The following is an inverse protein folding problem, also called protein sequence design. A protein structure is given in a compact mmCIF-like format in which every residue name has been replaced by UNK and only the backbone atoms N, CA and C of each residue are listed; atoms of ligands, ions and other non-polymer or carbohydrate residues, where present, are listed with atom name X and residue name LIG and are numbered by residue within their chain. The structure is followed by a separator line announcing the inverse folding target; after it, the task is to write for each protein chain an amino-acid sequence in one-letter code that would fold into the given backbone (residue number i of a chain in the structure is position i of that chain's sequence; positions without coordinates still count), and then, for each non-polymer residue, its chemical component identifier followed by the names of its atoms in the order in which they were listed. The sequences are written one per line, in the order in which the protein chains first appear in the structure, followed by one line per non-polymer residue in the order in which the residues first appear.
data_IF_400235729497
#
_entry.id   IF_400235729497
#
_cell.length_a   1.000
_cell.length_b   1.000
_cell.length_c   1.000
_cell.angle_alpha   90.00
_cell.angle_beta   90.00
_cell.angle_gamma   90.00
#
_symmetry.space_group_name_H-M   'P 1'
#
loop_
_entity.id
_entity.type
_entity.pdbx_description
1 polymer ?
#
# COMPACT_ATOMS: atom_id res chain seq x y z
N UNK A 1 19.74 -46.55 -7.04
CA UNK A 1 17.96 -46.66 -7.80
C UNK A 1 17.48 -45.51 -6.53
N UNK A 2 16.83 -44.33 -7.12
CA UNK A 2 16.53 -43.41 -6.58
C UNK A 2 15.08 -43.89 -5.78
N UNK A 3 15.13 -43.05 -4.33
CA UNK A 3 13.81 -42.13 -4.48
C UNK A 3 13.40 -41.21 -2.96
N UNK A 4 14.01 -40.31 -3.84
CA UNK A 4 13.86 -39.04 -2.79
C UNK A 4 12.28 -38.62 -2.85
N UNK A 5 11.79 -38.29 -1.64
CA UNK A 5 10.18 -37.42 -1.39
C UNK A 5 10.46 -36.49 -1.45
N UNK A 6 10.29 -35.42 -2.86
CA UNK A 6 10.53 -34.10 -2.62
C UNK A 6 9.26 -33.96 -1.86
N UNK A 7 8.72 -33.73 -0.61
CA UNK A 7 7.18 -32.58 -0.26
C UNK A 7 7.95 -31.72 -0.09
N UNK A 8 7.06 -30.65 -1.48
CA UNK A 8 7.26 -29.33 -1.75
C UNK A 8 6.08 -28.51 -1.43
N UNK A 9 6.06 -27.54 0.18
CA UNK A 9 5.17 -27.01 0.76
C UNK A 9 5.17 -25.96 -0.12
N UNK A 10 4.66 -25.46 -0.94
CA UNK A 10 4.12 -24.06 -1.67
C UNK A 10 3.66 -23.23 -0.74
N UNK A 11 5.26 -22.42 -0.48
CA UNK A 11 4.78 -21.50 0.37
C UNK A 11 3.93 -20.12 -0.34
N UNK A 12 2.78 -19.83 0.24
CA UNK A 12 1.58 -18.43 0.26
C UNK A 12 2.67 -17.69 0.34
N UNK A 13 3.21 -17.11 -1.14
CA UNK A 13 3.51 -15.38 -1.22
C UNK A 13 2.54 -14.70 -0.42
N UNK A 14 2.68 -14.23 1.30
CA UNK A 14 2.55 -13.08 1.19
C UNK A 14 2.16 -12.08 0.40
N UNK A 15 1.04 -11.49 0.78
CA UNK A 15 0.57 -10.14 -0.68
C UNK A 15 1.44 -9.24 0.36
N UNK A 16 2.75 -8.40 -0.15
CA UNK A 16 3.20 -7.48 0.15
C UNK A 16 2.67 -6.09 0.04
N UNK A 17 2.34 -5.98 -1.41
CA UNK A 17 1.96 -4.78 -2.10
C UNK A 17 1.13 -4.16 -1.52
N UNK A 18 -0.13 -4.49 -1.26
CA UNK A 18 -1.24 -3.75 -0.87
C UNK A 18 -0.99 -3.45 0.18
N UNK A 19 -0.89 -3.96 1.12
CA UNK A 19 -1.11 -3.82 2.83
C UNK A 19 0.00 -1.99 2.72
N UNK A 20 1.16 -2.92 2.03
CA UNK A 20 2.68 -1.52 1.88
C UNK A 20 1.98 -0.86 0.80
N UNK A 21 0.85 -0.26 -0.18
CA UNK A 21 0.22 1.04 -0.34
C UNK A 21 -0.29 1.56 0.70
N UNK A 22 -1.09 0.90 1.22
CA UNK A 22 -2.43 1.41 2.56
C UNK A 22 -1.84 2.25 3.24
N UNK A 23 -0.70 1.81 4.14
CA UNK A 23 0.39 1.86 4.80
C UNK A 23 0.97 3.19 4.41
N UNK A 24 1.59 3.40 3.19
CA UNK A 24 2.12 4.66 2.67
C UNK A 24 1.32 5.46 2.23
N UNK A 25 0.07 5.57 1.85
CA UNK A 25 -0.90 6.74 1.89
C UNK A 25 -1.09 7.33 3.28
N UNK A 26 -1.55 6.24 4.43
CA UNK A 26 -1.81 6.59 6.06
C UNK A 26 -0.69 7.48 5.99
N UNK A 27 0.93 7.11 5.78
CA UNK A 27 1.86 7.49 6.64
C UNK A 27 1.98 9.35 5.96
N UNK A 28 1.38 9.17 4.81
CA UNK A 28 1.70 10.81 4.18
C UNK A 28 0.50 11.24 4.55
N UNK A 29 -0.76 10.81 4.33
CA UNK A 29 -1.75 11.63 5.54
C UNK A 29 -1.31 12.04 6.87
N UNK A 30 -0.71 11.04 7.32
CA UNK A 30 -0.08 11.44 9.07
C UNK A 30 1.05 12.61 9.21
N UNK A 31 1.86 13.04 7.82
CA UNK A 31 2.31 14.29 7.78
C UNK A 31 1.77 15.40 8.08
N UNK A 32 0.21 15.78 6.99
CA UNK A 32 -0.46 16.70 7.33
C UNK A 32 -0.68 17.18 9.17
N UNK A 33 -1.30 15.73 9.76
CA UNK A 33 -1.60 16.03 11.03
C UNK A 33 -0.45 16.60 11.68
N UNK A 34 0.83 15.77 11.52
CA UNK A 34 2.11 15.85 12.73
C UNK A 34 2.54 17.01 12.43
N UNK A 35 2.33 18.14 10.93
CA UNK A 35 3.07 19.21 10.67
C UNK A 35 1.91 20.09 11.64
N UNK A 36 0.77 20.50 11.22
CA UNK A 36 -0.03 21.21 12.30
C UNK A 36 0.01 20.98 13.34
N UNK A 37 0.22 19.82 14.35
CA UNK A 37 0.41 19.25 15.30
C UNK A 37 1.90 20.03 15.87
N UNK A 38 2.73 20.06 15.38
CA UNK A 38 4.08 20.48 15.59
C UNK A 38 4.08 22.15 15.69
N UNK A 39 3.69 22.49 14.61
CA UNK A 39 3.42 24.24 14.73
C UNK A 39 2.42 24.59 16.13
N UNK A 40 1.69 24.38 16.18
CA UNK A 40 0.47 24.23 17.29
C UNK A 40 1.39 24.27 18.80
N UNK A 41 2.38 23.27 19.09
CA UNK A 41 3.35 22.91 19.97
C UNK A 41 4.59 23.81 19.93
N UNK A 42 4.99 24.45 19.25
CA UNK A 42 5.80 24.85 19.00
C UNK A 42 5.46 26.49 19.34
N UNK A 43 4.18 26.60 18.48
CA UNK A 43 3.79 28.53 18.78
C UNK A 43 3.46 28.35 20.92
N UNK A 44 2.95 27.00 21.29
CA UNK A 44 2.87 27.05 22.56
C UNK A 44 4.13 26.73 23.35
N UNK A 45 5.00 26.42 23.14
CA UNK A 45 5.97 26.37 23.71
C UNK A 45 7.00 28.09 23.35
N UNK A 46 6.71 28.32 22.95
CA UNK A 46 7.07 30.10 22.61
C UNK A 46 6.84 30.73 23.68
N UNK A 47 5.35 30.11 24.10
CA UNK A 47 4.72 30.92 25.20
C UNK A 47 5.36 30.54 26.84
N UNK A 48 6.27 29.43 27.06
CA UNK A 48 6.90 29.03 27.81
C UNK A 48 6.52 27.74 28.55
N UNK A 49 5.81 27.01 27.67
CA UNK A 49 5.01 25.84 28.20
C UNK A 49 6.38 24.84 27.56
N UNK A 50 7.41 24.46 28.62
CA UNK A 50 8.30 23.10 28.60
C UNK A 50 7.77 22.20 27.78
N UNK A 51 6.45 21.41 28.41
CA UNK A 51 5.87 20.33 27.93
C UNK A 51 5.96 20.04 26.44
N UNK A 52 5.24 21.35 25.72
CA UNK A 52 5.16 21.54 24.23
C UNK A 52 6.49 21.62 23.65
N UNK A 53 7.48 22.36 24.35
CA UNK A 53 8.84 22.02 23.45
C UNK A 53 9.11 20.63 23.10
N UNK A 54 9.10 19.63 24.18
CA UNK A 54 9.51 18.24 24.18
C UNK A 54 8.79 17.70 23.39
N UNK A 55 7.05 18.18 23.63
CA UNK A 55 6.33 17.34 22.73
C UNK A 55 6.82 17.85 21.08
N UNK A 56 7.16 18.87 20.55
CA UNK A 56 7.07 19.91 19.22
C UNK A 56 8.14 18.65 18.74
N UNK A 57 9.71 18.61 19.84
CA UNK A 57 10.85 18.15 19.21
C UNK A 57 10.51 16.34 18.97
N UNK A 58 9.84 16.21 19.70
CA UNK A 58 9.25 14.57 19.27
C UNK A 58 8.40 14.21 18.05
N UNK A 59 7.56 15.03 17.88
CA UNK A 59 6.41 15.43 16.32
C UNK A 59 7.67 15.32 15.24
N UNK A 60 8.64 16.34 15.98
CA UNK A 60 9.43 17.22 14.42
C UNK A 60 10.21 15.61 14.27
N UNK A 61 10.84 14.69 15.20
CA UNK A 61 11.28 13.25 14.97
C UNK A 61 10.77 12.45 14.15
N UNK A 62 9.40 12.46 14.74
CA UNK A 62 8.74 11.31 13.83
C UNK A 62 8.22 11.27 12.37
N UNK A 63 7.55 13.13 12.55
CA UNK A 63 7.74 13.85 10.47
C UNK A 63 9.24 13.07 10.16
N UNK A 64 10.04 13.86 10.64
CA UNK A 64 11.14 13.58 9.73
C UNK A 64 11.63 11.48 9.35
N UNK A 65 11.50 10.94 10.17
CA UNK A 65 11.32 9.09 10.08
C UNK A 65 10.45 9.25 9.35
N UNK A 66 9.32 9.30 9.47
CA UNK A 66 8.28 9.03 8.19
C UNK A 66 8.49 9.40 6.64
N UNK A 67 8.44 10.93 6.31
CA UNK A 67 9.12 11.63 5.55
C UNK A 67 10.75 11.08 4.91
N UNK A 68 11.29 10.35 5.47
CA UNK A 68 12.67 9.62 5.03
C UNK A 68 11.98 7.99 4.38
N UNK A 69 11.31 7.64 4.93
CA UNK A 69 10.43 6.39 4.86
C UNK A 69 9.77 6.30 3.48
N UNK A 70 8.79 7.61 3.14
CA UNK A 70 8.12 7.71 1.75
C UNK A 70 9.42 8.26 0.31
N UNK A 71 10.12 8.84 1.09
CA UNK A 71 11.07 8.67 0.27
C UNK A 71 11.79 7.48 -0.58
N UNK A 72 12.11 6.40 0.87
CA UNK A 72 12.32 5.08 0.60
C UNK A 72 11.49 4.39 -0.15
N UNK A 73 10.38 4.72 0.23
CA UNK A 73 9.58 3.73 -0.40
C UNK A 73 9.12 3.87 -1.97
N UNK A 74 9.43 5.41 -2.13
CA UNK A 74 9.16 5.87 -3.48
C UNK A 74 10.19 5.35 -4.50
N UNK A 75 11.63 4.93 -4.30
CA UNK A 75 12.65 4.37 -4.58
C UNK A 75 12.40 2.77 -4.73
N UNK A 76 11.88 1.82 -4.03
CA UNK A 76 11.58 0.80 -4.16
C UNK A 76 10.24 0.55 -5.22
N UNK A 77 9.64 1.71 -5.60
CA UNK A 77 8.13 1.60 -6.70
C UNK A 77 8.79 1.22 -8.09
N UNK A 78 8.43 0.99 -8.53
CA UNK A 78 7.98 0.91 -10.14
C UNK A 78 8.58 2.10 -10.63
N UNK A 79 9.04 1.96 -11.81
CA UNK A 79 9.87 3.50 -12.80
C UNK A 79 8.93 4.08 -12.78
N UNK A 80 7.57 3.67 -13.90
CA UNK A 80 6.42 4.72 -13.79
C UNK A 80 5.83 5.72 -12.63
N UNK A 81 5.70 4.71 -11.50
CA UNK A 81 5.43 5.58 -10.32
C UNK A 81 6.35 6.09 -9.34
N UNK A 82 7.77 5.52 -9.42
CA UNK A 82 8.84 6.64 -8.84
C UNK A 82 8.72 8.49 -9.82
N UNK A 83 8.66 7.73 -10.95
CA UNK A 83 9.15 8.90 -11.70
C UNK A 83 7.80 10.27 -11.25
N UNK A 84 6.71 9.44 -10.95
CA UNK A 84 5.10 10.44 -10.50
C UNK A 84 5.26 10.89 -9.08
N UNK A 85 5.99 10.30 -8.39
CA UNK A 85 6.86 10.93 -6.88
C UNK A 85 7.59 12.30 -7.35
N UNK A 86 8.93 11.52 -7.85
CA UNK A 86 9.82 12.47 -8.17
C UNK A 86 9.47 14.59 -9.04
N UNK A 87 8.48 13.72 -9.83
CA UNK A 87 7.94 14.83 -10.71
C UNK A 87 7.44 15.97 -9.55
N UNK A 88 6.53 15.52 -8.34
CA UNK A 88 5.72 15.91 -7.01
C UNK A 88 7.24 16.98 -6.39
N UNK A 89 7.93 15.94 -5.86
CA UNK A 89 8.75 16.20 -5.01
C UNK A 89 10.24 17.30 -5.43
N UNK A 90 10.81 17.18 -6.72
CA UNK A 90 11.73 17.74 -7.58
C UNK A 90 11.08 18.63 -8.48
N UNK A 91 10.16 19.49 -8.35
CA UNK A 91 10.08 20.56 -8.51
C UNK A 91 10.45 21.74 -8.41
N UNK A 92 10.79 22.54 -8.60
CA UNK A 92 11.51 24.29 -8.60
C UNK A 92 10.61 24.81 -6.60
N UNK A 93 9.38 24.22 -6.72
CA UNK A 93 8.37 24.78 -5.69
C UNK A 93 8.23 23.72 -5.20
N UNK A 94 9.06 21.94 -5.28
CA UNK A 94 8.57 21.02 -5.29
C UNK A 94 8.25 20.65 -3.66
N UNK A 95 7.30 19.62 -3.46
CA UNK A 95 6.52 19.08 -2.22
C UNK A 95 8.33 18.96 -1.03
N UNK A 96 9.46 18.37 -2.24
CA UNK A 96 10.62 18.30 -1.15
C UNK A 96 11.17 19.40 -0.59
N UNK A 97 11.48 20.52 -1.25
CA UNK A 97 12.01 22.03 -1.03
C UNK A 97 11.09 22.71 0.40
N UNK A 98 9.96 22.84 0.39
CA UNK A 98 9.26 23.29 1.32
C UNK A 98 8.91 22.23 2.15
N UNK A 99 9.18 20.80 2.45
CA UNK A 99 9.36 20.26 3.43
C UNK A 99 10.58 20.12 4.10
N UNK A 100 11.82 20.35 3.50
CA UNK A 100 13.09 20.56 3.98
C UNK A 100 12.95 22.27 4.76
N UNK A 101 12.44 23.10 4.14
CA UNK A 101 12.52 24.74 4.40
C UNK A 101 11.79 24.12 5.87
N UNK A 102 10.55 23.89 5.73
CA UNK A 102 9.46 23.80 7.46
C UNK A 102 10.09 23.19 8.34
N UNK A 103 10.94 21.97 7.76
CA UNK A 103 11.54 21.55 8.69
C UNK A 103 12.53 22.14 9.22
N UNK A 104 13.54 22.93 8.48
CA UNK A 104 14.37 24.05 9.28
C UNK A 104 14.19 25.08 10.25
N UNK A 105 12.75 25.38 9.75
CA UNK A 105 12.14 26.93 10.64
C UNK A 105 11.69 26.15 11.69
N UNK A 106 11.14 25.15 11.72
CA UNK A 106 10.53 24.36 13.03
C UNK A 106 12.00 24.10 13.83
N UNK A 107 12.96 23.72 13.49
CA UNK A 107 13.90 23.08 14.16
C UNK A 107 14.78 24.31 15.10
N UNK A 108 14.98 25.92 13.57
CA UNK A 108 15.77 26.68 14.01
C UNK A 108 14.82 27.30 14.99
N UNK A 109 13.25 27.32 15.32
CA UNK A 109 12.27 27.96 16.21
C UNK A 109 12.45 27.08 17.68
N UNK A 110 12.64 25.87 17.15
CA UNK A 110 12.51 24.97 18.57
C UNK A 110 13.98 25.64 19.41
N UNK A 111 14.81 25.83 18.50
CA UNK A 111 16.38 26.09 19.28
C UNK A 111 16.33 27.17 19.62
N UNK A 112 15.71 27.98 19.29
CA UNK A 112 15.72 29.38 19.85
C UNK A 112 14.81 29.69 21.11
N UNK A 113 13.94 29.01 21.13
CA UNK A 113 12.71 28.30 22.63
C UNK A 113 13.49 28.03 23.34
N UNK A 114 14.59 26.58 22.90
CA UNK A 114 15.11 25.79 23.97
C UNK A 114 16.43 26.87 24.66
N UNK A 115 16.99 28.03 23.84
CA UNK A 115 18.03 29.10 24.53
C UNK A 115 17.37 30.40 24.92
N UNK A 116 16.16 30.19 25.20
CA UNK A 116 15.57 31.86 25.75
C UNK A 116 15.91 33.00 24.82
N UNK A 117 16.34 32.54 23.37
CA UNK A 117 17.10 33.61 22.25
C UNK A 117 15.49 34.72 22.33
N UNK A 118 15.94 35.75 22.30
CA UNK A 118 15.26 37.07 21.82
C UNK A 118 14.08 36.81 20.69
N UNK A 119 15.05 36.05 19.24
CA UNK A 119 14.94 35.79 17.97
C UNK A 119 13.68 34.80 17.91
N UNK A 120 12.91 34.15 19.54
CA UNK A 120 12.19 32.95 19.29
C UNK A 120 10.73 33.53 18.71
N UNK A 121 10.24 34.87 19.07
CA UNK A 121 9.08 35.19 18.44
C UNK A 121 9.09 35.53 17.20
N UNK A 122 10.71 36.14 16.27
CA UNK A 122 10.33 36.07 15.21
C UNK A 122 10.64 34.51 14.14
N UNK A 123 11.18 33.46 14.55
CA UNK A 123 11.19 32.28 13.98
C UNK A 123 9.96 31.58 13.94
N UNK A 124 9.43 31.78 15.36
CA UNK A 124 7.71 31.19 15.60
C UNK A 124 6.85 32.23 14.29
N UNK A 125 6.71 33.52 14.04
CA UNK A 125 5.80 34.20 13.35
C UNK A 125 6.29 33.70 11.38
N UNK A 126 7.85 33.75 11.33
CA UNK A 126 8.14 32.97 10.00
C UNK A 126 7.71 31.85 9.94
N UNK A 127 7.59 30.68 10.94
CA UNK A 127 7.07 29.28 10.76
C UNK A 127 5.24 29.37 10.39
N UNK A 128 4.96 30.30 11.29
CA UNK A 128 2.98 30.58 10.91
C UNK A 128 2.87 30.81 9.52
N UNK A 129 3.66 31.88 9.30
CA UNK A 129 3.66 32.57 8.21
C UNK A 129 3.64 31.74 6.84
N UNK A 130 4.27 29.91 6.99
CA UNK A 130 4.53 29.35 5.68
C UNK A 130 3.70 28.05 6.17
N UNK A 131 2.71 28.40 7.35
CA UNK A 131 1.49 26.84 7.32
C UNK A 131 0.87 26.19 6.17
N UNK A 132 0.82 27.43 5.29
CA UNK A 132 -0.23 27.35 4.30
C UNK A 132 0.37 26.21 3.03
N UNK A 133 1.77 26.69 2.90
CA UNK A 133 2.59 26.53 2.05
C UNK A 133 2.73 24.39 2.20
N UNK A 134 3.33 24.35 3.21
CA UNK A 134 3.67 23.37 4.03
C UNK A 134 2.48 22.49 3.99
N UNK A 135 1.35 22.49 4.27
CA UNK A 135 -0.21 22.18 3.82
C UNK A 135 -0.24 21.71 3.22
N UNK A 136 -0.24 22.69 1.73
CA UNK A 136 -0.23 22.32 0.35
C UNK A 136 0.78 21.14 -0.05
N UNK A 137 1.88 21.51 0.23
CA UNK A 137 3.04 20.45 -0.39
C UNK A 137 2.10 19.58 0.24
N UNK A 138 2.15 18.93 1.74
CA UNK A 138 2.00 17.55 2.48
C UNK A 138 0.59 16.88 1.95
N UNK A 139 -0.27 17.81 1.39
CA UNK A 139 -1.59 17.17 0.40
C UNK A 139 -1.18 16.97 -0.86
N UNK A 140 -0.32 17.88 -1.90
CA UNK A 140 0.76 17.10 -2.88
C UNK A 140 0.80 15.80 -2.92
N UNK A 141 1.47 15.83 -1.63
CA UNK A 141 2.63 14.40 -1.20
C UNK A 141 1.18 13.36 -1.27
N UNK A 142 0.45 13.50 -0.79
CA UNK A 142 -1.14 12.65 -0.15
C UNK A 142 -1.44 11.88 -1.10
N UNK A 143 -1.58 13.18 -2.29
CA UNK A 143 -2.55 12.74 -3.24
C UNK A 143 -1.71 12.00 -4.24
N UNK A 144 -0.13 12.18 -4.29
CA UNK A 144 0.37 11.19 -5.51
C UNK A 144 0.54 10.09 -5.02
N UNK A 145 0.65 9.37 -3.46
CA UNK A 145 0.67 8.48 -2.96
C UNK A 145 -0.73 7.49 -3.08
N UNK A 146 -1.67 8.44 -2.68
CA UNK A 146 -3.24 7.47 -2.88
C UNK A 146 -3.25 7.26 -4.41
N UNK A 147 -3.07 8.18 -5.48
CA UNK A 147 -3.38 7.62 -7.25
C UNK A 147 -2.44 6.62 -7.21
N UNK A 148 -1.30 6.66 -6.35
CA UNK A 148 -0.07 5.35 -7.27
C UNK A 148 -0.79 4.46 -6.14
N UNK A 149 -1.24 3.89 -5.28
CA UNK A 149 -2.17 3.03 -4.47
C UNK A 149 -3.21 2.81 -5.33
N UNK A 150 -3.88 3.53 -5.87
CA UNK A 150 -4.85 3.46 -6.54
C UNK A 150 -4.89 2.46 -7.79
N UNK A 151 -3.74 3.24 -8.66
CA UNK A 151 -3.52 2.49 -9.81
C UNK A 151 -3.03 1.03 -9.66
N UNK A 152 -2.26 0.63 -8.63
CA UNK A 152 -1.73 -0.75 -8.37
C UNK A 152 -2.88 -1.26 -7.78
N UNK A 153 -3.51 -0.95 -7.05
CA UNK A 153 -4.79 -1.72 -6.52
C UNK A 153 -5.97 -2.49 -7.81
N UNK A 154 -5.92 -1.38 -8.83
CA UNK A 154 -7.13 -1.60 -9.97
C UNK A 154 -6.20 -2.45 -10.64
N UNK A 155 -4.80 -2.44 -11.05
CA UNK A 155 -4.15 -3.00 -11.88
C UNK A 155 -3.76 -4.92 -11.00
N UNK A 156 -3.85 -4.87 -10.39
CA UNK A 156 -3.96 -5.92 -9.27
C UNK A 156 -5.40 -6.91 -9.21
N UNK A 157 -6.26 -5.60 -9.42
CA UNK A 157 -7.43 -6.34 -9.47
C UNK A 157 -8.33 -7.22 -10.68
N UNK A 158 -7.32 -6.25 -12.07
CA UNK A 158 -7.97 -6.73 -13.78
C UNK A 158 -6.75 -7.86 -13.45
N UNK A 159 -5.83 -8.21 -13.16
CA UNK A 159 -4.83 -9.21 -12.87
C UNK A 159 -5.57 -10.75 -12.56
N UNK A 160 -5.94 -10.04 -11.35
CA UNK A 160 -6.66 -11.30 -10.52
C UNK A 160 -8.11 -11.81 -10.81
N UNK A 161 -8.59 -11.04 -11.84
CA UNK A 161 -9.66 -11.18 -12.18
C UNK A 161 -9.51 -11.92 -13.69
N UNK A 162 -8.66 -11.78 -14.95
CA UNK A 162 -8.52 -12.41 -15.35
C UNK A 162 -7.81 -13.91 -15.38
N UNK A 163 -6.81 -14.00 -14.21
CA UNK A 163 -6.78 -15.35 -13.95
C UNK A 163 -7.70 -16.69 -13.28
N UNK A 164 -8.60 -15.62 -12.60
CA UNK A 164 -10.26 -16.18 -12.25
C UNK A 164 -10.62 -16.94 -13.47
N UNK A 165 -10.79 -15.86 -14.73
CA UNK A 165 -12.01 -16.19 -15.60
C UNK A 165 -11.06 -17.63 -16.43
N UNK A 166 -9.47 -17.66 -15.95
CA UNK A 166 -8.87 -18.37 -16.66
C UNK A 166 -9.49 -19.98 -16.18
N UNK A 167 -8.98 -19.96 -14.55
CA UNK A 167 -9.37 -20.84 -14.04
C UNK A 167 -10.61 -21.26 -14.44
N UNK A 168 -11.88 -20.69 -14.00
CA UNK A 168 -14.06 -21.16 -15.10
C UNK A 168 -13.27 -21.36 -16.44
N UNK A 169 -12.28 -21.07 -17.45
CA UNK A 169 -12.33 -21.45 -18.50
C UNK A 169 -12.24 -23.37 -18.23
N UNK A 170 -10.87 -23.26 -17.92
CA UNK A 170 -10.01 -24.96 -17.73
C UNK A 170 -11.31 -25.44 -17.39
N UNK A 171 -11.87 -25.44 -15.50
CA UNK A 171 -12.82 -25.70 -15.01
C UNK A 171 -14.21 -26.11 -15.73
N UNK A 172 -14.38 -25.27 -17.05
CA UNK A 172 -15.68 -25.66 -17.85
C UNK A 172 -15.00 -26.85 -18.56
N UNK A 173 -13.77 -26.42 -19.84
CA UNK A 173 -13.09 -27.74 -20.21
C UNK A 173 -13.09 -29.02 -19.86
N UNK A 174 -12.76 -29.12 -18.76
CA UNK A 174 -12.25 -30.15 -17.94
C UNK A 174 -13.98 -30.75 -17.30
N UNK A 175 -14.94 -30.25 -16.81
CA UNK A 175 -16.68 -30.63 -16.74
C UNK A 175 -16.63 -31.24 -18.16
N UNK A 176 -16.67 -30.30 -19.66
CA UNK A 176 -16.77 -30.75 -20.80
C UNK A 176 -16.26 -32.30 -20.68
N UNK A 177 -15.36 -32.08 -20.66
CA UNK A 177 -14.43 -33.83 -20.72
C UNK A 177 -14.97 -34.95 -19.66
N UNK A 178 -14.87 -34.63 -18.41
CA UNK A 178 -16.02 -35.29 -17.64
C UNK A 178 -17.37 -35.83 -18.32
N UNK A 179 -18.11 -34.89 -18.39
CA UNK A 179 -18.86 -35.33 -19.16
C UNK A 179 -18.80 -36.34 -20.46
N UNK A 180 -17.94 -36.42 -21.05
CA UNK A 180 -17.89 -37.29 -22.22
C UNK A 180 -17.42 -38.30 -22.19
N UNK A 181 -16.83 -38.33 -21.00
CA UNK A 181 -15.60 -39.61 -20.48
C UNK A 181 -17.58 -40.46 -19.58
N UNK A 182 -18.29 -39.97 -19.28
CA UNK A 182 -19.26 -40.36 -18.44
C UNK A 182 -20.51 -41.18 -19.41
N UNK A 183 -20.52 -40.32 -20.84
CA UNK A 183 -21.37 -41.05 -21.83
C UNK A 183 -20.94 -42.16 -22.38
N UNK A 184 -19.09 -41.89 -22.98
CA UNK A 184 -18.61 -43.16 -22.80
C UNK A 184 -18.48 -44.01 -22.08
N UNK A 185 -18.44 -44.04 -20.98
CA UNK A 185 -18.41 -45.02 -19.64
C UNK A 185 -19.95 -45.94 -19.60
N UNK A 186 -20.86 -44.61 -19.73
CA UNK A 186 -22.14 -45.61 -20.01
C UNK A 186 -22.62 -46.32 -21.27
N UNK A 187 -22.07 -45.69 -22.58
CA UNK A 187 -21.90 -46.73 -23.46
C UNK A 187 -21.48 -48.14 -23.60
N UNK A 188 -20.10 -48.28 -22.74
CA UNK A 188 -19.50 -49.40 -22.36
C UNK A 188 -20.38 -50.08 -21.53
N UNK A 189 -21.25 -50.36 -21.05
CA UNK A 189 -21.86 -50.95 -20.20
C UNK A 189 -20.96 -51.15 -19.13
N UNK A 190 -21.37 -52.72 -18.68
CA UNK A 190 -20.17 -53.08 -17.37
C UNK A 190 -18.62 -52.82 -17.33
N UNK A 191 -18.37 -52.72 -18.90
CA UNK A 191 -16.52 -52.52 -18.52
C UNK A 191 -16.63 -51.08 -18.75
N UNK A 192 -17.27 -50.06 -18.73
CA UNK A 192 -17.11 -48.96 -18.41
C UNK A 192 -17.48 -48.07 -16.61
N UNK A 193 -17.99 -48.93 -16.27
CA UNK A 193 -17.90 -48.89 -14.87
C UNK A 193 -16.82 -48.02 -13.33
N UNK A 194 -15.85 -48.09 -13.73
CA UNK A 194 -14.37 -47.79 -13.43
C UNK A 194 -14.20 -46.60 -14.02
N UNK A 195 -14.66 -46.19 -15.24
CA UNK A 195 -13.91 -44.95 -15.99
C UNK A 195 -15.45 -44.36 -15.39
N UNK A 196 -16.53 -44.62 -15.44
CA UNK A 196 -17.53 -43.95 -14.82
C UNK A 196 -17.57 -42.93 -13.04
N UNK A 197 -16.39 -43.81 -12.51
CA UNK A 197 -16.45 -43.36 -10.88
C UNK A 197 -15.20 -42.20 -11.16
N UNK A 198 -14.03 -42.51 -12.27
CA UNK A 198 -12.86 -40.90 -12.27
C UNK A 198 -13.94 -40.14 -12.95
N UNK A 199 -14.51 -39.87 -13.98
CA UNK A 199 -15.30 -38.98 -14.42
C UNK A 199 -16.35 -38.08 -13.51
N UNK A 200 -17.14 -39.19 -12.91
CA UNK A 200 -17.88 -38.05 -11.64
C UNK A 200 -16.78 -37.51 -10.31
N UNK A 201 -15.54 -37.86 -10.08
CA UNK A 201 -15.03 -37.13 -8.86
C UNK A 201 -14.35 -36.21 -9.72
N UNK A 202 -13.89 -36.48 -11.22
CA UNK A 202 -13.72 -34.95 -11.75
C UNK A 202 -14.62 -33.79 -11.87
N UNK A 203 -15.90 -34.48 -11.92
CA UNK A 203 -16.95 -33.56 -12.32
C UNK A 203 -17.08 -32.74 -11.14
N UNK A 204 -17.15 -33.24 -9.93
CA UNK A 204 -16.84 -32.70 -7.98
C UNK A 204 -15.91 -31.95 -8.18
N UNK A 205 -14.85 -32.12 -8.64
CA UNK A 205 -13.47 -31.35 -8.08
C UNK A 205 -13.77 -30.15 -9.30
N UNK A 206 -13.76 -30.28 -10.62
CA UNK A 206 -14.40 -28.78 -11.24
C UNK A 206 -15.29 -28.08 -10.79
N UNK A 207 -16.75 -28.58 -10.27
CA UNK A 207 -17.19 -28.01 -9.67
C UNK A 207 -17.03 -26.70 -8.19
N UNK A 208 -16.23 -27.65 -7.69
CA UNK A 208 -15.27 -27.01 -6.31
C UNK A 208 -14.47 -25.96 -6.65
N UNK A 209 -13.54 -26.05 -7.81
CA UNK A 209 -12.56 -25.07 -8.35
C UNK A 209 -13.69 -23.43 -8.42
N UNK A 210 -14.60 -23.82 -9.63
CA UNK A 210 -15.52 -23.26 -10.16
C UNK A 210 -16.40 -22.13 -8.56
N UNK A 211 -16.53 -22.73 -7.74
CA UNK A 211 -17.20 -21.93 -6.43
C UNK A 211 -15.84 -21.37 -5.96
N UNK A 212 -15.05 -21.92 -5.46
CA UNK A 212 -13.53 -21.45 -4.98
C UNK A 212 -12.76 -20.17 -5.81
N UNK A 213 -13.44 -20.24 -6.81
CA UNK A 213 -12.60 -19.40 -7.32
C UNK A 213 -13.47 -17.93 -8.12
N UNK A 214 -14.92 -18.18 -7.70
CA UNK A 214 -15.88 -17.14 -8.01
C UNK A 214 -15.84 -16.12 -6.04
N UNK A 215 -15.30 -17.01 -5.07
CA UNK A 215 -15.52 -16.60 -3.65
C UNK A 215 -14.51 -16.01 -3.51
N UNK A 216 -13.20 -16.47 -4.27
CA UNK A 216 -11.58 -15.55 -4.00
C UNK A 216 -11.90 -13.97 -5.06
N UNK A 217 -12.86 -13.75 -5.78
CA UNK A 217 -12.93 -12.69 -5.93
C UNK A 217 -13.59 -11.44 -5.07
N UNK A 218 -14.97 -12.23 -4.63
CA UNK A 218 -15.71 -11.64 -3.65
C UNK A 218 -15.21 -11.40 -2.86
N UNK A 219 -14.11 -12.23 -2.22
CA UNK A 219 -13.22 -11.79 -1.45
C UNK A 219 -12.30 -10.93 -1.40
N UNK A 220 -11.14 -10.71 -2.44
CA UNK A 220 -10.36 -9.41 -3.07
C UNK A 220 -11.46 -8.34 -3.09
N UNK A 221 -12.74 -8.63 -3.79
CA UNK A 221 -13.26 -7.02 -3.99
C UNK A 221 -13.51 -6.13 -2.16
N UNK A 222 -13.42 -7.05 -1.46
CA UNK A 222 -13.84 -6.13 -0.12
C UNK A 222 -12.73 -6.01 0.86
N UNK A 223 -11.68 -6.09 0.54
CA UNK A 223 -10.57 -5.49 1.16
C UNK A 223 -9.87 -4.27 0.45
#
# INVERSE_FOLDING_TARGET
MHSSTHSSSRSVASTPSAAAGISTVNLAARQRMLSQRMILQTVLASQGDKDKLQAAQRSLALFSESQQTLLQVSKTMDAPSARKVDTVYLGEQGVGATIQLFTKMVRTALDYIAQRDNRQAAAVAELVEHTDQVLEALNKATTVFDEISKTKSDSMMRELTGIVSDIQSVAREAKVVSFNALVIAARAGQFGREFAVVANVLTGITGRIDGLSREAIVLAGRS
#
